data_IF_456677476809
#
_entry.id   IF_456677476809
#
_cell.length_a   1.000
_cell.length_b   1.000
_cell.length_c   1.000
_cell.angle_alpha   90.00
_cell.angle_beta   90.00
_cell.angle_gamma   90.00
#
_symmetry.space_group_name_H-M   'P 1'
#
loop_
_entity.id
_entity.type
_entity.pdbx_description
1 polymer ?
#
# COMPACT_ATOMS: atom_id res chain seq x y z
N UNK A 1 26.92 -9.59 15.50
CA UNK A 1 27.24 -10.12 14.32
C UNK A 1 28.33 -8.79 13.96
N UNK A 2 27.91 -7.67 14.39
CA UNK A 2 28.61 -6.24 13.83
C UNK A 2 30.24 -6.21 14.63
N UNK A 3 30.80 -6.84 15.66
CA UNK A 3 32.08 -6.63 16.01
C UNK A 3 33.17 -8.00 15.38
N UNK A 4 32.66 -8.62 14.54
CA UNK A 4 33.93 -9.79 14.06
C UNK A 4 34.64 -8.84 12.84
N UNK A 5 33.08 -8.15 11.82
CA UNK A 5 34.09 -7.30 10.77
C UNK A 5 34.69 -6.31 11.46
N UNK A 6 34.60 -5.30 12.28
CA UNK A 6 35.50 -4.80 12.61
C UNK A 6 37.08 -5.32 13.32
N UNK A 7 37.01 -6.38 13.84
CA UNK A 7 38.53 -6.88 14.01
C UNK A 7 38.87 -7.27 12.74
N UNK A 8 38.18 -8.22 11.88
CA UNK A 8 38.93 -8.49 10.58
C UNK A 8 39.22 -7.26 9.21
N UNK A 9 38.29 -6.17 10.06
CA UNK A 9 39.35 -4.43 9.03
C UNK A 9 40.48 -3.92 9.75
N UNK A 10 40.50 -4.19 10.67
CA UNK A 10 41.31 -3.77 11.79
C UNK A 10 42.44 -4.77 11.50
N UNK A 11 42.85 -6.08 11.10
CA UNK A 11 43.68 -7.15 10.73
C UNK A 11 44.13 -6.76 9.01
N UNK A 12 42.65 -6.53 8.00
CA UNK A 12 43.14 -6.10 6.93
C UNK A 12 43.84 -4.96 6.41
N UNK A 13 44.08 -3.83 7.81
CA UNK A 13 44.33 -2.95 7.81
C UNK A 13 46.26 -2.71 7.96
N UNK A 14 46.35 -3.65 8.91
CA UNK A 14 47.64 -4.12 9.48
C UNK A 14 48.39 -4.68 7.77
N UNK A 15 47.89 -6.16 7.67
CA UNK A 15 48.28 -6.00 6.31
C UNK A 15 48.66 -5.43 5.17
N UNK A 16 47.72 -4.57 5.28
CA UNK A 16 47.90 -4.02 4.02
C UNK A 16 48.96 -2.76 4.05
N UNK A 17 49.06 -2.30 5.49
CA UNK A 17 50.27 -1.04 5.91
C UNK A 17 51.48 -1.95 5.73
N UNK A 18 51.67 -3.36 5.75
CA UNK A 18 52.71 -4.14 5.71
C UNK A 18 53.55 -4.14 4.41
N UNK A 19 52.38 -3.66 3.58
CA UNK A 19 53.18 -3.94 2.26
C UNK A 19 52.50 -2.68 1.81
N UNK A 20 52.09 -1.73 2.06
CA UNK A 20 52.21 -0.19 1.26
C UNK A 20 52.41 0.67 2.50
N UNK A 21 53.93 0.72 3.59
CA UNK A 21 53.88 1.62 4.16
C UNK A 21 53.72 3.04 4.17
N UNK A 22 53.87 3.55 2.60
CA UNK A 22 53.62 5.36 2.99
C UNK A 22 52.00 5.55 2.47
N UNK A 23 50.91 4.41 3.10
CA UNK A 23 50.05 5.27 2.69
C UNK A 23 49.22 5.69 4.02
N UNK A 24 48.65 6.45 4.23
CA UNK A 24 48.24 7.31 5.59
C UNK A 24 46.74 6.95 5.58
N UNK A 25 46.02 5.75 6.22
CA UNK A 25 44.72 5.70 6.29
C UNK A 25 44.08 6.70 7.44
N UNK A 26 45.05 7.73 7.89
CA UNK A 26 44.13 9.45 8.36
C UNK A 26 43.01 9.91 7.18
N UNK A 27 42.11 9.79 6.89
CA UNK A 27 41.43 10.44 5.76
C UNK A 27 40.06 10.27 6.36
N UNK A 28 39.24 11.38 5.90
CA UNK A 28 37.85 11.62 6.22
C UNK A 28 36.83 10.02 6.50
N UNK A 29 36.37 9.73 5.13
CA UNK A 29 35.92 8.67 5.06
C UNK A 29 36.44 7.16 5.80
N UNK A 30 37.44 7.08 6.16
CA UNK A 30 38.10 5.85 6.75
C UNK A 30 37.71 6.31 8.69
N UNK A 31 37.38 7.22 8.77
CA UNK A 31 37.31 7.61 10.32
C UNK A 31 35.91 7.29 10.59
N UNK A 32 35.06 7.30 9.31
CA UNK A 32 33.50 6.97 9.66
C UNK A 32 33.72 5.91 10.30
N UNK A 33 34.11 4.57 10.00
CA UNK A 33 34.10 3.29 9.98
C UNK A 33 34.64 2.93 11.29
N UNK A 34 35.96 3.39 11.62
CA UNK A 34 36.69 3.35 12.98
C UNK A 34 36.23 3.67 14.02
N UNK A 35 35.06 4.85 13.79
CA UNK A 35 34.63 5.91 15.24
C UNK A 35 33.31 4.82 15.13
N UNK A 36 32.68 4.39 14.24
CA UNK A 36 31.38 3.71 13.89
C UNK A 36 30.37 3.71 15.11
N UNK A 37 31.09 2.84 15.91
CA UNK A 37 30.66 2.30 17.32
C UNK A 37 30.68 3.01 18.27
N UNK A 38 31.21 3.93 18.73
CA UNK A 38 31.68 5.14 20.12
C UNK A 38 30.81 6.23 18.88
N UNK A 39 30.91 6.41 17.71
CA UNK A 39 29.58 7.38 17.59
C UNK A 39 28.05 7.16 17.34
N UNK A 40 27.65 5.77 17.44
CA UNK A 40 26.83 4.75 17.67
C UNK A 40 26.75 5.01 19.23
N UNK A 41 27.37 4.39 19.96
CA UNK A 41 27.31 4.39 21.50
C UNK A 41 27.30 5.84 22.50
N UNK A 42 27.71 7.09 21.80
CA UNK A 42 28.07 8.43 22.29
C UNK A 42 26.83 9.06 21.52
N UNK A 43 26.33 8.95 20.04
CA UNK A 43 25.44 9.89 19.91
C UNK A 43 24.16 9.21 19.99
N UNK A 44 24.28 7.94 20.10
CA UNK A 44 23.03 7.51 19.81
C UNK A 44 22.49 6.91 18.78
N UNK A 45 21.38 6.53 18.20
CA UNK A 45 20.62 5.97 17.25
C UNK A 45 20.25 7.73 16.80
N UNK A 46 20.38 8.07 15.39
CA UNK A 46 20.14 9.33 15.26
C UNK A 46 18.98 9.56 14.87
N UNK A 47 17.98 9.53 15.32
CA UNK A 47 16.45 9.45 15.49
C UNK A 47 15.83 10.90 15.21
N UNK A 48 16.67 11.84 15.36
CA UNK A 48 16.28 13.40 15.56
C UNK A 48 17.20 14.16 14.65
N UNK A 49 18.57 13.67 14.04
CA UNK A 49 19.69 14.09 13.36
C UNK A 49 19.30 14.05 11.39
N UNK A 50 17.96 13.58 11.10
CA UNK A 50 17.22 14.11 9.98
C UNK A 50 17.04 15.25 9.51
N UNK A 51 18.01 15.51 8.23
CA UNK A 51 17.57 17.07 7.99
C UNK A 51 16.42 16.84 6.82
N UNK A 52 15.78 16.13 6.25
CA UNK A 52 14.72 14.95 5.86
C UNK A 52 13.76 16.22 5.90
N UNK A 53 13.25 16.40 7.47
CA UNK A 53 11.92 16.49 7.67
C UNK A 53 12.41 18.42 7.50
N UNK A 54 13.16 19.14 7.29
CA UNK A 54 13.62 20.22 6.80
C UNK A 54 13.95 20.38 5.69
N UNK A 55 14.34 19.51 4.85
CA UNK A 55 14.74 19.24 3.38
C UNK A 55 13.21 20.00 2.75
N UNK A 56 12.31 19.50 3.31
CA UNK A 56 10.99 20.29 2.57
C UNK A 56 10.75 22.12 2.79
N UNK A 57 11.47 22.57 3.93
CA UNK A 57 11.32 23.71 4.32
C UNK A 57 12.34 25.07 3.21
N UNK A 58 13.65 24.15 2.66
CA UNK A 58 14.65 24.46 1.87
C UNK A 58 14.26 25.36 0.93
N UNK A 59 13.26 24.42 0.34
CA UNK A 59 12.42 25.46 -0.82
C UNK A 59 11.94 26.15 -0.59
N UNK A 60 10.83 26.67 0.05
CA UNK A 60 9.95 27.95 0.33
C UNK A 60 11.21 28.77 0.91
N UNK A 61 12.28 28.64 1.66
CA UNK A 61 13.83 29.57 2.30
C UNK A 61 14.24 30.18 1.17
N UNK A 62 14.97 29.19 0.09
CA UNK A 62 15.53 29.43 -1.21
C UNK A 62 14.54 30.13 -2.74
N UNK A 63 13.37 29.91 -2.41
CA UNK A 63 11.83 31.00 -3.22
C UNK A 63 12.06 32.31 -2.46
N UNK A 64 11.91 32.22 -0.86
CA UNK A 64 11.87 33.68 -0.64
C UNK A 64 13.56 34.08 -0.74
N UNK A 65 14.53 33.86 -0.62
CA UNK A 65 15.41 33.96 -0.81
C UNK A 65 16.43 34.67 -2.42
N UNK A 66 15.84 33.92 -3.08
CA UNK A 66 16.01 34.22 -5.06
C UNK A 66 14.95 35.39 -4.88
N UNK A 67 13.46 35.40 -4.91
CA UNK A 67 12.54 35.99 -5.91
C UNK A 67 11.85 37.15 -4.82
N UNK A 68 12.86 37.37 -3.61
CA UNK A 68 11.39 38.22 -2.58
C UNK A 68 12.94 38.94 -1.48
N UNK A 69 14.01 38.62 -1.63
CA UNK A 69 14.75 39.40 -1.31
C UNK A 69 15.72 40.50 -1.99
N UNK A 70 16.29 41.41 -1.20
CA UNK A 70 17.51 42.08 -2.32
C UNK A 70 18.85 41.81 -2.37
N UNK A 71 19.12 40.56 -1.78
CA UNK A 71 20.35 39.81 -2.01
C UNK A 71 21.30 40.56 -0.69
N UNK A 72 21.40 40.97 -0.17
CA UNK A 72 21.67 41.80 1.22
C UNK A 72 20.97 42.03 2.79
N UNK A 73 21.73 42.03 3.55
CA UNK A 73 21.15 41.58 4.67
C UNK A 73 19.67 40.74 4.78
N UNK A 74 19.81 39.12 4.63
CA UNK A 74 18.75 38.42 4.47
C UNK A 74 18.36 38.06 4.93
N UNK A 75 19.02 36.99 5.98
CA UNK A 75 18.54 36.75 7.13
C UNK A 75 16.95 37.48 8.18
N UNK A 76 17.16 39.56 7.92
CA UNK A 76 16.23 39.77 8.71
C UNK A 76 15.24 39.86 7.24
N UNK A 77 15.27 39.33 6.24
CA UNK A 77 14.37 39.53 4.89
C UNK A 77 13.65 38.48 5.24
N UNK A 78 14.04 37.38 5.03
CA UNK A 78 13.36 35.83 4.64
C UNK A 78 12.79 35.92 6.23
N UNK A 79 13.00 35.86 7.04
CA UNK A 79 12.34 36.13 8.80
C UNK A 79 11.26 36.55 8.70
N UNK A 80 11.42 37.64 8.16
CA UNK A 80 10.48 38.34 7.73
C UNK A 80 8.76 38.37 7.14
N UNK A 81 9.55 37.73 6.37
CA UNK A 81 8.85 37.29 4.77
C UNK A 81 7.96 36.08 4.99
N UNK A 82 8.95 34.79 5.59
CA UNK A 82 7.94 33.52 6.32
C UNK A 82 7.13 33.77 8.05
N UNK A 83 7.55 34.69 8.27
CA UNK A 83 6.60 35.30 9.66
C UNK A 83 5.27 35.64 8.94
N UNK A 84 4.88 36.54 7.88
CA UNK A 84 3.89 37.45 7.37
C UNK A 84 3.23 35.55 6.82
N UNK A 85 3.51 34.99 5.86
CA UNK A 85 3.52 34.21 5.26
C UNK A 85 2.46 32.49 6.22
N UNK A 86 3.46 32.49 7.54
CA UNK A 86 2.87 31.87 8.40
C UNK A 86 1.85 32.29 8.89
N UNK A 87 1.56 33.55 9.54
CA UNK A 87 0.54 34.32 10.13
C UNK A 87 -0.86 34.52 8.75
N UNK A 88 -0.54 34.71 7.44
CA UNK A 88 -1.40 34.43 6.49
C UNK A 88 -2.49 33.19 6.53
N UNK A 89 -1.31 31.87 6.32
CA UNK A 89 -1.55 30.24 6.34
C UNK A 89 -2.64 30.15 7.52
N UNK A 90 -2.21 31.08 8.90
CA UNK A 90 -3.24 30.95 10.32
C UNK A 90 -4.30 31.18 10.19
N UNK A 91 -4.42 32.82 9.43
CA UNK A 91 -5.69 33.31 9.16
C UNK A 91 -6.32 32.93 8.25
N UNK A 92 -5.99 32.07 7.32
CA UNK A 92 -6.95 31.39 6.11
C UNK A 92 -7.22 30.03 6.85
N UNK A 93 -6.67 29.28 7.37
CA UNK A 93 -6.66 28.28 8.17
C UNK A 93 -8.02 28.51 9.26
N UNK A 94 -7.83 29.42 9.96
CA UNK A 94 -8.78 29.73 10.73
C UNK A 94 -10.24 30.17 10.32
N UNK A 95 -10.48 31.06 8.96
CA UNK A 95 -11.65 30.97 7.90
C UNK A 95 -12.07 30.23 7.61
N UNK A 96 -11.00 29.05 7.00
CA UNK A 96 -11.97 27.53 6.50
C UNK A 96 -12.45 26.91 7.49
N UNK A 97 -11.67 26.79 9.03
CA UNK A 97 -12.13 26.17 10.08
C UNK A 97 -13.61 26.81 10.29
N UNK A 98 -13.76 28.07 10.15
CA UNK A 98 -15.17 28.89 10.90
C UNK A 98 -16.13 28.66 9.60
N UNK A 99 -15.31 28.50 8.55
CA UNK A 99 -16.25 28.25 7.47
C UNK A 99 -17.25 26.88 7.29
N UNK A 100 -16.41 26.13 7.30
CA UNK A 100 -16.71 24.63 7.50
C UNK A 100 -17.62 24.27 8.55
N UNK A 101 -17.23 25.36 9.90
CA UNK A 101 -18.41 25.34 11.36
C UNK A 101 -19.56 25.61 10.92
N UNK A 102 -19.64 27.08 10.24
CA UNK A 102 -21.09 27.29 10.09
C UNK A 102 -22.06 26.85 8.90
N UNK A 103 -21.04 26.32 7.89
CA UNK A 103 -21.81 25.51 6.75
C UNK A 103 -21.22 23.75 6.91
N UNK A 104 -21.76 23.21 8.22
CA UNK A 104 -21.40 21.81 7.74
C UNK A 104 -22.10 20.72 6.91
N UNK A 105 -22.41 21.73 5.88
CA UNK A 105 -23.23 20.69 4.89
C UNK A 105 -22.25 21.36 3.70
N UNK A 106 -21.47 21.45 3.83
CA UNK A 106 -20.07 21.88 2.52
C UNK A 106 -18.87 21.11 2.20
N UNK A 107 -18.42 20.25 3.35
CA UNK A 107 -18.30 18.95 3.46
C UNK A 107 -18.78 18.11 3.12
N UNK A 108 -19.41 17.82 2.23
CA UNK A 108 -20.20 16.55 1.49
C UNK A 108 -18.90 15.45 1.93
N UNK A 109 -18.84 15.07 3.19
CA UNK A 109 -18.14 13.82 3.33
C UNK A 109 -19.33 12.76 2.37
N UNK A 110 -18.23 11.84 1.72
CA UNK A 110 -19.35 11.11 0.61
C UNK A 110 -19.90 10.21 1.68
N UNK A 111 -21.65 10.28 1.99
CA UNK A 111 -22.10 9.50 2.95
C UNK A 111 -21.75 8.40 2.13
N UNK A 112 -21.00 7.29 3.31
CA UNK A 112 -21.06 5.56 2.69
C UNK A 112 -22.56 5.19 2.63
N UNK A 113 -22.34 5.34 1.20
CA UNK A 113 -24.19 4.43 0.60
C UNK A 113 -24.67 3.36 1.12
N UNK A 114 -23.12 2.04 1.53
CA UNK A 114 -23.51 1.11 1.62
C UNK A 114 -22.54 0.39 2.88
N UNK A 115 -22.65 -0.06 4.15
CA UNK A 115 -21.82 -0.65 5.03
C UNK A 115 -22.27 -2.08 5.39
N UNK A 116 -21.47 -2.49 5.12
CA UNK A 116 -21.45 -4.25 5.49
C UNK A 116 -20.31 -4.86 6.33
N UNK A 117 -20.88 -4.97 7.09
CA UNK A 117 -19.80 -5.35 8.41
C UNK A 117 -18.50 -4.05 8.47
N UNK A 118 -17.30 -4.67 8.37
CA UNK A 118 -16.41 -3.99 8.28
C UNK A 118 -15.93 -2.74 7.25
N UNK A 119 -17.05 -3.47 6.03
CA UNK A 119 -16.37 -2.65 4.54
C UNK A 119 -16.96 -2.02 4.66
N UNK A 120 -16.77 -0.79 3.95
CA UNK A 120 -18.13 1.08 3.79
C UNK A 120 -17.59 0.89 2.17
N UNK A 121 -18.83 1.14 1.41
CA UNK A 121 -18.74 1.59 0.11
C UNK A 121 -19.38 2.98 -0.41
N UNK A 122 -18.73 3.96 -0.91
CA UNK A 122 -19.89 4.61 -1.13
C UNK A 122 -19.49 5.33 -2.52
N UNK A 123 -20.18 4.93 -3.60
CA UNK A 123 -20.69 5.57 -4.94
C UNK A 123 -22.09 4.84 -4.90
N UNK A 124 -22.93 5.61 -5.90
CA UNK A 124 -24.13 5.86 -6.14
C UNK A 124 -24.25 5.28 -7.89
N UNK A 125 -23.05 5.14 -8.50
CA UNK A 125 -22.53 4.87 -10.01
C UNK A 125 -23.54 3.34 -10.51
N UNK A 126 -24.55 3.36 -10.63
CA UNK A 126 -25.35 2.39 -11.22
C UNK A 126 -24.68 2.39 -13.02
N UNK A 127 -24.40 0.98 -13.09
CA UNK A 127 -24.24 0.18 -14.00
C UNK A 127 -24.32 -1.14 -14.50
N UNK A 128 -24.42 -1.58 -15.62
CA UNK A 128 -25.19 -3.17 -16.20
C UNK A 128 -23.76 -4.19 -16.21
N UNK A 129 -24.06 -5.11 -16.17
CA UNK A 129 -23.11 -6.13 -16.58
C UNK A 129 -22.33 -6.11 -17.48
N UNK A 130 -23.37 -5.91 -18.70
CA UNK A 130 -23.18 -5.81 -20.30
C UNK A 130 -22.37 -4.36 -20.30
N UNK A 131 -22.86 -3.71 -19.40
CA UNK A 131 -22.05 -2.16 -19.76
C UNK A 131 -20.17 -2.39 -19.19
N UNK A 132 -20.12 -3.30 -18.15
CA UNK A 132 -18.74 -3.85 -17.65
C UNK A 132 -18.21 -4.22 -18.40
N UNK A 133 -18.66 -5.17 -19.05
CA UNK A 133 -17.91 -6.26 -20.24
C UNK A 133 -17.45 -5.24 -21.14
N UNK A 134 -18.80 -4.14 -21.72
CA UNK A 134 -18.62 -3.48 -23.14
C UNK A 134 -17.11 -2.23 -22.65
N UNK A 135 -17.17 -1.78 -21.60
CA UNK A 135 -16.33 -1.18 -21.11
C UNK A 135 -14.76 -1.28 -21.14
N UNK A 136 -14.67 -2.90 -20.78
CA UNK A 136 -13.37 -3.09 -20.40
C UNK A 136 -12.61 -4.07 -21.68
N UNK A 137 -13.66 -4.24 -22.82
CA UNK A 137 -12.69 -4.77 -23.78
C UNK A 137 -11.82 -5.31 -24.10
N UNK A 138 -11.08 -4.54 -23.74
CA UNK A 138 -9.13 -4.44 -23.86
C UNK A 138 -8.85 -5.37 -23.05
N UNK A 139 -9.41 -5.46 -21.87
CA UNK A 139 -8.70 -6.40 -20.82
C UNK A 139 -9.47 -7.78 -20.42
N UNK A 140 -8.67 -8.56 -20.74
CA UNK A 140 -9.41 -9.71 -21.01
C UNK A 140 -9.64 -10.39 -19.81
N UNK A 141 -9.34 -10.05 -19.02
CA UNK A 141 -9.95 -10.64 -16.95
C UNK A 141 -11.13 -10.32 -17.47
N UNK A 142 -11.98 -9.12 -17.75
CA UNK A 142 -13.03 -9.10 -17.85
C UNK A 142 -14.27 -9.59 -18.56
N UNK A 143 -13.32 -10.72 -19.75
CA UNK A 143 -13.91 -11.54 -20.18
C UNK A 143 -15.08 -12.41 -19.81
N UNK A 144 -16.36 -12.59 -19.92
CA UNK A 144 -17.26 -13.38 -19.56
C UNK A 144 -17.80 -13.30 -18.23
N UNK A 145 -17.42 -11.86 -17.80
CA UNK A 145 -17.64 -11.15 -15.64
C UNK A 145 -18.79 -11.70 -15.90
N UNK A 146 -19.92 -11.48 -16.33
CA UNK A 146 -21.31 -11.49 -16.33
C UNK A 146 -21.73 -13.03 -15.72
N UNK A 147 -20.84 -14.13 -16.57
CA UNK A 147 -21.27 -15.64 -16.26
C UNK A 147 -20.16 -16.19 -15.21
N UNK A 148 -19.79 -15.69 -15.37
CA UNK A 148 -18.43 -16.09 -13.88
C UNK A 148 -19.18 -15.43 -12.55
N UNK A 149 -19.96 -14.34 -12.84
CA UNK A 149 -20.86 -13.61 -12.02
C UNK A 149 -21.93 -14.54 -11.55
N UNK A 150 -22.51 -15.00 -12.59
CA UNK A 150 -23.88 -15.95 -12.15
C UNK A 150 -23.13 -17.26 -11.51
N UNK A 151 -22.14 -17.45 -11.94
CA UNK A 151 -21.90 -18.77 -11.36
C UNK A 151 -21.47 -18.66 -9.71
N UNK A 152 -20.83 -17.71 -9.35
CA UNK A 152 -20.12 -17.38 -8.09
C UNK A 152 -21.40 -17.19 -7.19
N UNK A 153 -22.98 -16.74 -7.84
CA UNK A 153 -23.79 -15.98 -7.02
C UNK A 153 -24.35 -17.29 -6.78
N UNK A 154 -24.44 -18.45 -7.89
CA UNK A 154 -25.29 -19.35 -7.53
C UNK A 154 -24.84 -20.43 -6.62
N UNK A 155 -23.48 -20.94 -6.87
CA UNK A 155 -22.65 -21.67 -6.02
C UNK A 155 -22.14 -21.17 -5.20
N UNK A 156 -21.69 -20.15 -4.93
CA UNK A 156 -21.33 -19.65 -3.33
C UNK A 156 -22.28 -19.17 -2.25
N UNK A 157 -22.94 -18.16 -2.65
CA UNK A 157 -24.27 -17.51 -2.17
C UNK A 157 -25.54 -17.86 -2.26
N UNK A 158 -25.64 -18.63 -3.19
CA UNK A 158 -27.15 -19.49 -2.64
C UNK A 158 -27.15 -20.63 -2.32
N UNK A 159 -25.98 -21.29 -1.64
CA UNK A 159 -25.96 -22.67 -1.28
C UNK A 159 -26.51 -23.63 -0.58
N UNK A 160 -27.38 -22.36 0.46
CA UNK A 160 -28.05 -22.93 1.86
C UNK A 160 -29.40 -22.44 1.48
N UNK A 161 -29.63 -22.01 0.61
CA UNK A 161 -31.49 -21.76 0.10
C UNK A 161 -31.53 -22.80 -0.73
N UNK A 162 -33.12 -23.54 0.37
CA UNK A 162 -33.68 -25.18 0.31
C UNK A 162 -34.33 -25.15 -1.36
N UNK A 163 -34.48 -24.29 -2.10
CA UNK A 163 -34.51 -24.08 -3.61
C UNK A 163 -33.55 -23.89 -4.44
N UNK A 164 -32.93 -24.73 -5.01
CA UNK A 164 -31.77 -25.40 -5.84
C UNK A 164 -32.42 -24.05 -7.30
N UNK A 165 -33.43 -23.44 -7.28
CA UNK A 165 -33.13 -22.68 -9.03
C UNK A 165 -32.13 -21.70 -9.10
N UNK A 166 -31.28 -22.03 -9.91
CA UNK A 166 -30.37 -21.46 -10.31
C UNK A 166 -30.91 -20.28 -11.29
N UNK A 167 -30.63 -19.05 -11.02
CA UNK A 167 -30.89 -17.64 -11.35
C UNK A 167 -30.13 -16.86 -12.58
N UNK A 168 -30.18 -17.11 -13.35
CA UNK A 168 -29.63 -16.48 -14.28
C UNK A 168 -29.21 -14.87 -14.26
N UNK A 169 -28.74 -14.52 -14.78
CA UNK A 169 -28.30 -12.54 -14.66
C UNK A 169 -28.16 -12.34 -16.41
N UNK A 170 -29.42 -11.89 -16.66
CA UNK A 170 -29.30 -10.90 -17.61
C UNK A 170 -28.29 -9.94 -17.95
N UNK A 171 -27.78 -9.54 -19.06
CA UNK A 171 -26.78 -8.26 -19.41
C UNK A 171 -27.26 -7.14 -19.12
N UNK A 172 -28.74 -7.01 -18.52
CA UNK A 172 -28.93 -5.69 -18.53
C UNK A 172 -29.04 -5.68 -16.63
N UNK A 173 -28.64 -6.49 -16.28
CA UNK A 173 -28.74 -6.96 -14.34
C UNK A 173 -27.91 -5.51 -13.60
N UNK A 174 -28.90 -4.92 -12.78
CA UNK A 174 -27.88 -3.72 -12.52
C UNK A 174 -26.80 -4.01 -11.07
N UNK A 175 -25.46 -3.21 -11.44
CA UNK A 175 -24.54 -3.17 -10.42
C UNK A 175 -24.07 -1.91 -10.28
N UNK A 176 -23.87 -1.49 -8.97
CA UNK A 176 -23.44 -0.17 -8.34
C UNK A 176 -21.83 -0.59 -8.15
N UNK A 177 -20.97 0.44 -8.98
CA UNK A 177 -19.66 0.37 -8.78
C UNK A 177 -18.95 1.08 -8.16
N UNK A 178 -17.75 0.59 -7.47
CA UNK A 178 -17.44 1.47 -6.18
C UNK A 178 -15.89 1.38 -6.60
N UNK A 179 -15.00 2.61 -7.14
CA UNK A 179 -13.31 2.58 -7.36
C UNK A 179 -12.92 2.32 -6.00
N UNK A 180 -13.41 2.70 -4.85
CA UNK A 180 -13.20 2.96 -3.54
C UNK A 180 -13.66 2.22 -2.39
N UNK A 181 -13.19 1.68 -1.81
CA UNK A 181 -13.87 0.53 -0.38
C UNK A 181 -12.63 1.14 0.97
N UNK A 182 -13.79 1.48 2.16
CA UNK A 182 -12.61 1.32 3.20
C UNK A 182 -13.30 0.23 3.79
N UNK A 183 -11.88 -0.04 4.85
CA UNK A 183 -11.77 -1.67 5.50
C UNK A 183 -11.52 -1.33 7.25
N UNK A 184 -12.04 -1.59 7.80
CA UNK A 184 -11.90 -1.21 8.68
C UNK A 184 -11.55 -2.74 9.34
N UNK A 185 -10.43 -2.48 10.32
CA UNK A 185 -9.77 -4.15 10.56
C UNK A 185 -9.19 -3.82 12.07
N UNK A 186 -9.03 -4.95 13.12
CA UNK A 186 -8.56 -4.82 14.35
C UNK A 186 -6.81 -4.97 14.17
N UNK A 187 -5.94 -3.87 14.33
CA UNK A 187 -4.72 -4.32 14.68
C UNK A 187 -4.53 -5.45 15.39
N UNK A 188 -3.31 -6.49 14.86
CA UNK A 188 -2.79 -7.27 15.31
C UNK A 188 -1.56 -6.91 16.78
N UNK A 189 -0.88 -5.37 15.85
CA UNK A 189 0.35 -4.78 17.14
C UNK A 189 -0.54 -4.23 18.16
N UNK A 190 -1.70 -3.60 17.95
CA UNK A 190 -1.89 -2.62 19.29
C UNK A 190 -3.60 -2.99 19.68
N UNK A 191 -3.98 -3.57 18.81
CA UNK A 191 -5.50 -4.57 19.10
C UNK A 191 -6.63 -2.95 19.36
N UNK A 192 -6.22 -2.11 17.93
CA UNK A 192 -6.77 -0.45 17.67
C UNK A 192 -7.48 -1.34 16.49
N UNK A 193 -8.71 -0.67 16.28
CA UNK A 193 -9.41 -0.67 15.13
C UNK A 193 -8.69 0.55 14.18
N UNK A 194 -8.23 0.27 12.99
CA UNK A 194 -7.74 1.00 11.77
C UNK A 194 -8.22 0.63 10.69
N UNK A 195 -7.96 1.72 9.46
CA UNK A 195 -8.86 1.46 8.62
C UNK A 195 -7.72 2.04 7.59
N UNK A 196 -8.25 1.27 6.34
CA UNK A 196 -7.59 0.87 5.19
C UNK A 196 -8.03 1.30 4.01
N UNK A 197 -7.78 2.28 3.29
CA UNK A 197 -8.73 3.15 1.96
C UNK A 197 -7.55 2.68 0.69
N UNK A 198 -8.68 1.56 0.03
CA UNK A 198 -8.82 1.02 -1.19
C UNK A 198 -9.19 1.21 -1.96
N UNK A 199 -8.72 1.34 -3.36
CA UNK A 199 -8.71 1.57 -4.99
C UNK A 199 -8.71 0.75 -5.84
N UNK A 200 -9.17 0.87 -6.86
CA UNK A 200 -9.54 0.03 -7.89
C UNK A 200 -10.03 0.83 -9.31
N UNK A 201 -9.28 2.25 -9.32
CA UNK A 201 -9.44 3.23 -10.06
C UNK A 201 -8.76 3.11 -11.79
N UNK A 202 -9.19 2.92 -12.70
CA UNK A 202 -8.34 2.74 -14.17
C UNK A 202 -7.84 4.32 -14.75
N UNK A 203 -8.31 5.37 -13.95
CA UNK A 203 -8.15 6.34 -13.98
C UNK A 203 -7.70 7.54 -12.58
N UNK A 204 -6.77 7.40 -12.56
CA UNK A 204 -6.28 7.98 -10.85
C UNK A 204 -4.71 8.87 -11.15
N UNK A 205 -5.50 9.82 -11.39
CA UNK A 205 -4.14 11.00 -11.32
C UNK A 205 -3.51 10.43 -13.37
N UNK A 206 -4.36 10.27 -14.61
CA UNK A 206 -3.61 9.86 -15.75
C UNK A 206 -3.15 8.19 -15.36
N UNK A 207 -3.49 7.34 -14.68
CA UNK A 207 -2.49 6.25 -14.34
C UNK A 207 -3.78 5.33 -13.81
N UNK A 208 -3.39 4.20 -14.25
CA UNK A 208 -5.05 3.25 -13.19
C UNK A 208 -3.53 3.06 -11.67
N UNK A 209 -4.86 3.09 -10.68
CA UNK A 209 -4.27 2.18 -9.25
C UNK A 209 -5.71 1.16 -9.03
N UNK A 210 -5.09 0.01 -8.87
CA UNK A 210 -5.41 -1.11 -8.39
C UNK A 210 -4.27 -1.56 -7.25
N UNK A 211 -5.15 -1.50 -5.72
CA UNK A 211 -4.07 -1.81 -4.36
C UNK A 211 -5.00 -3.30 -4.26
N UNK A 212 -3.77 -3.72 -3.49
CA UNK A 212 -4.02 -5.33 -3.32
C UNK A 212 -4.56 -5.56 -2.18
N UNK A 213 -4.66 -6.35 -1.48
CA UNK A 213 -5.40 -6.77 -0.26
C UNK A 213 -4.93 -8.17 0.28
N UNK A 214 -5.03 -8.36 0.92
CA UNK A 214 -5.59 -9.84 2.12
C UNK A 214 -6.82 -10.22 2.22
N UNK A 215 -7.41 -11.53 1.79
CA UNK A 215 -8.35 -11.98 1.88
C UNK A 215 -8.87 -12.90 2.67
N UNK A 216 -10.13 -13.63 3.28
CA UNK A 216 -10.43 -14.64 3.99
C UNK A 216 -10.60 -15.94 2.84
N UNK A 217 -9.81 -16.88 2.67
CA UNK A 217 -10.71 -18.11 2.23
C UNK A 217 -11.29 -18.83 2.80
N UNK A 218 -10.63 -19.50 4.15
CA UNK A 218 -11.08 -19.73 5.06
C UNK A 218 -10.86 -19.63 6.44
N UNK A 219 -11.50 -20.05 7.97
CA UNK A 219 -11.10 -19.66 9.01
C UNK A 219 -9.32 -19.48 9.21
N UNK A 220 -8.59 -20.25 8.86
CA UNK A 220 -7.06 -20.61 9.09
C UNK A 220 -6.31 -19.85 7.83
N UNK A 221 -7.10 -19.71 6.60
CA UNK A 221 -6.12 -19.43 4.68
C UNK A 221 -6.35 -18.24 5.18
N UNK A 222 -5.37 -17.48 4.38
CA UNK A 222 -5.90 -15.85 4.26
C UNK A 222 -4.68 -16.01 2.13
N UNK A 223 -5.87 -15.17 1.78
CA UNK A 223 -4.89 -15.23 -0.05
C UNK A 223 -4.44 -14.00 0.05
N UNK A 224 -3.85 -13.43 -0.83
CA UNK A 224 -3.86 -12.44 -1.37
C UNK A 224 -4.40 -12.20 -3.11
N UNK A 225 -4.73 -10.66 -2.86
CA UNK A 225 -5.04 -10.19 -4.27
C UNK A 225 -5.16 -8.91 -4.89
N UNK A 226 -5.15 -8.79 -6.23
CA UNK A 226 -5.19 -7.54 -7.24
C UNK A 226 -6.36 -7.35 -7.05
N UNK A 227 -7.09 -5.90 -6.99
CA UNK A 227 -8.07 -5.50 -6.65
C UNK A 227 -8.78 -5.12 -8.41
N UNK A 228 -9.31 -5.41 -9.03
CA UNK A 228 -9.78 -5.03 -10.23
C UNK A 228 -10.96 -4.50 -10.33
N UNK A 229 -11.92 -4.58 -9.59
CA UNK A 229 -13.20 -4.06 -9.87
C UNK A 229 -14.11 -4.44 -8.15
N UNK A 230 -14.85 -3.08 -8.09
CA UNK A 230 -15.94 -3.84 -6.19
C UNK A 230 -16.77 -3.16 -6.54
N UNK A 231 -18.11 -3.93 -6.36
CA UNK A 231 -19.33 -3.39 -6.38
C UNK A 231 -20.95 -3.82 -5.81
N UNK A 232 -21.58 -3.68 -5.90
CA UNK A 232 -22.51 -4.41 -5.05
C UNK A 232 -23.58 -4.25 -6.08
N UNK A 233 -24.02 -5.74 -5.86
CA UNK A 233 -25.58 -6.27 -6.78
C UNK A 233 -26.78 -6.53 -5.84
N UNK A 234 -27.61 -6.48 -6.54
CA UNK A 234 -28.97 -7.18 -5.96
C UNK A 234 -28.87 -9.15 -6.24
N UNK A 235 -29.33 -9.87 -5.27
CA UNK A 235 -29.49 -11.13 -5.69
C UNK A 235 -30.08 -11.70 -4.50
N UNK A 236 -31.50 -12.44 -5.13
CA UNK A 236 -32.43 -12.83 -3.74
C UNK A 236 -33.09 -11.57 -3.21
N UNK A 237 -33.59 -10.15 -3.82
CA UNK A 237 -33.67 -9.18 -2.80
C UNK A 237 -32.76 -8.57 -1.95
N UNK A 238 -31.50 -9.62 -1.58
CA UNK A 238 -30.16 -9.02 -0.85
C UNK A 238 -29.51 -8.10 -1.67
N UNK A 239 -28.99 -6.87 -1.41
CA UNK A 239 -27.84 -6.50 -0.98
C UNK A 239 -26.52 -7.49 -1.02
N UNK A 240 -25.64 -7.70 -2.14
CA UNK A 240 -24.04 -8.50 -2.37
C UNK A 240 -23.14 -7.67 -2.31
N UNK A 241 -22.15 -7.61 -1.20
CA UNK A 241 -21.30 -6.45 -1.73
C UNK A 241 -20.14 -7.11 -2.25
N UNK A 242 -19.27 -7.44 -3.48
CA UNK A 242 -18.28 -8.11 -4.49
C UNK A 242 -17.83 -7.48 -5.02
N UNK A 243 -16.04 -8.37 -4.76
CA UNK A 243 -14.74 -8.11 -5.03
C UNK A 243 -14.73 -8.92 -6.14
N UNK A 244 -14.22 -8.20 -7.39
CA UNK A 244 -13.31 -8.77 -8.86
C UNK A 244 -12.44 -8.81 -8.58
N UNK A 245 -11.45 -9.95 -8.39
CA UNK A 245 -9.78 -9.59 -7.85
C UNK A 245 -9.15 -10.65 -9.06
N UNK A 246 -7.98 -10.63 -8.98
CA UNK A 246 -6.97 -11.46 -9.63
C UNK A 246 -6.44 -12.12 -8.22
N UNK A 247 -6.27 -13.06 -7.79
CA UNK A 247 -5.63 -14.29 -7.20
C UNK A 247 -3.68 -14.12 -7.40
N UNK A 248 -3.42 -13.90 -6.23
CA UNK A 248 -2.10 -14.04 -6.12
C UNK A 248 -1.13 -15.15 -5.62
N UNK A 249 -0.96 -16.26 -5.95
CA UNK A 249 -0.32 -17.68 -5.27
C UNK A 249 1.06 -17.07 -4.20
N UNK A 250 1.42 -17.69 -3.18
CA UNK A 250 2.64 -17.78 -2.36
C UNK A 250 3.43 -19.10 -2.81
N UNK A 251 4.56 -17.96 -3.35
CA UNK A 251 5.96 -18.80 -3.91
C UNK A 251 6.68 -19.31 -2.31
N UNK A 252 6.34 -20.32 -2.29
CA UNK A 252 6.97 -21.65 -1.24
C UNK A 252 8.17 -21.98 -1.89
N UNK A 253 8.04 -22.76 -2.72
CA UNK A 253 8.92 -23.98 -3.03
C UNK A 253 10.06 -23.44 -3.95
N UNK A 254 10.42 -21.81 -3.97
CA UNK A 254 11.61 -21.30 -5.15
C UNK A 254 12.03 -20.25 -4.48
N UNK A 255 12.23 -20.16 -3.19
CA UNK A 255 12.71 -19.45 -2.67
C UNK A 255 14.30 -18.97 -3.16
N UNK A 256 14.73 -18.11 -3.64
CA UNK A 256 16.02 -17.98 -3.90
C UNK A 256 16.87 -17.42 -2.21
N UNK A 257 18.39 -17.53 -2.82
CA UNK A 257 19.15 -17.43 -1.43
C UNK A 257 18.59 -15.82 -0.86
N UNK A 258 18.37 -14.74 -1.94
CA UNK A 258 18.27 -13.65 -2.04
C UNK A 258 16.91 -13.69 -0.57
N UNK A 259 16.27 -14.04 -1.22
CA UNK A 259 14.62 -13.79 -0.65
C UNK A 259 14.73 -14.75 0.66
N UNK A 260 15.62 -15.50 0.97
CA UNK A 260 15.95 -15.87 2.05
C UNK A 260 16.93 -15.11 3.17
N UNK A 261 17.55 -14.63 2.32
CA UNK A 261 18.87 -13.97 3.31
C UNK A 261 18.39 -12.55 3.60
N UNK A 262 17.29 -11.88 2.67
CA UNK A 262 16.65 -10.10 2.90
C UNK A 262 15.54 -10.73 3.27
N UNK A 263 14.45 -11.80 3.93
CA UNK A 263 13.04 -12.16 4.21
C UNK A 263 12.33 -11.74 3.31
N UNK A 264 12.65 -11.65 2.04
CA UNK A 264 11.49 -11.17 1.25
C UNK A 264 10.30 -12.96 0.81
N UNK A 265 9.13 -11.93 0.93
CA UNK A 265 7.68 -12.39 0.51
C UNK A 265 7.18 -12.49 -0.89
N UNK A 266 7.22 -13.70 -1.34
CA UNK A 266 6.98 -13.69 -2.85
C UNK A 266 5.51 -13.97 -3.02
N UNK A 267 5.33 -13.35 -3.90
CA UNK A 267 3.59 -13.81 -4.89
C UNK A 267 3.70 -13.40 -6.25
N UNK A 268 2.84 -14.60 -6.82
CA UNK A 268 2.82 -14.32 -8.69
C UNK A 268 1.39 -14.78 -8.74
N UNK A 269 1.22 -13.68 -9.57
CA UNK A 269 -0.19 -14.01 -10.69
C UNK A 269 -0.54 -15.33 -11.10
N UNK A 270 -1.36 -16.18 -10.41
CA UNK A 270 -1.72 -17.61 -10.45
C UNK A 270 -2.02 -17.59 -11.91
N UNK A 271 -1.09 -18.20 -12.59
CA UNK A 271 -1.13 -18.52 -14.16
C UNK A 271 -2.36 -19.61 -14.31
N UNK A 272 -2.97 -20.78 -13.01
CA UNK A 272 -3.82 -21.89 -13.23
C UNK A 272 -5.27 -20.97 -12.54
N UNK A 273 -5.03 -19.66 -11.75
CA UNK A 273 -6.46 -19.08 -11.45
C UNK A 273 -7.00 -18.32 -12.18
N UNK A 274 -7.73 -18.18 -13.00
CA UNK A 274 -8.17 -16.68 -13.75
C UNK A 274 -8.84 -15.46 -12.27
N UNK A 275 -9.34 -14.10 -13.02
CA UNK A 275 -9.76 -13.62 -12.09
C UNK A 275 -10.96 -14.19 -11.55
N UNK A 276 -11.66 -13.96 -10.15
CA UNK A 276 -12.32 -14.30 -9.33
C UNK A 276 -13.13 -13.63 -8.85
N UNK A 277 -14.67 -13.85 -8.54
CA UNK A 277 -15.38 -12.95 -7.08
C UNK A 277 -14.51 -13.46 -5.99
N UNK A 278 -14.70 -12.64 -4.77
CA UNK A 278 -14.91 -12.78 -3.26
C UNK A 278 -15.89 -11.58 -3.15
N UNK A 279 -16.36 -12.54 -1.79
CA UNK A 279 -17.21 -11.22 -0.85
C UNK A 279 -16.71 -9.95 -0.53
N UNK A 280 -16.82 -9.23 -0.73
CA UNK A 280 -16.07 -7.91 -0.47
C UNK A 280 -15.49 -7.92 1.36
N UNK A 281 -16.84 -8.55 2.12
CA UNK A 281 -16.71 -9.03 3.43
C UNK A 281 -15.57 -9.65 3.75
N UNK A 282 -15.12 -10.48 2.44
CA UNK A 282 -13.32 -11.40 3.13
C UNK A 282 -12.47 -10.55 3.07
N UNK A 283 -12.38 -9.42 2.81
CA UNK A 283 -11.25 -8.79 2.33
C UNK A 283 -10.93 -8.43 3.89
N UNK A 284 -10.24 -8.85 4.70
CA UNK A 284 -9.19 -8.29 6.19
C UNK A 284 -8.36 -7.18 5.97
N UNK A 285 -7.79 -6.56 5.41
CA UNK A 285 -7.35 -5.19 4.77
C UNK A 285 -6.59 -5.12 3.66
N UNK A 286 -5.98 -4.17 3.21
CA UNK A 286 -4.88 -3.76 2.55
C UNK A 286 -3.55 -4.45 2.38
N UNK A 287 -2.68 -4.65 1.64
CA UNK A 287 -1.50 -5.22 1.28
C UNK A 287 -0.24 -4.53 0.86
N UNK A 288 0.87 -3.89 0.88
CA UNK A 288 1.49 -3.24 -0.10
C UNK A 288 2.25 -4.13 -0.70
N UNK A 289 2.05 -4.42 -1.81
CA UNK A 289 2.77 -5.31 -2.61
C UNK A 289 3.23 -4.75 -3.66
N UNK A 290 3.99 -4.92 -4.06
CA UNK A 290 5.05 -4.27 -4.98
C UNK A 290 5.70 -5.20 -6.38
N UNK A 291 5.90 -4.72 -7.59
CA UNK A 291 6.43 -5.63 -8.79
C UNK A 291 7.53 -5.86 -8.34
N UNK A 292 8.35 -6.87 -8.76
CA UNK A 292 9.27 -7.42 -8.75
C UNK A 292 10.19 -6.94 -10.43
N UNK A 293 10.82 -5.92 -10.17
CA UNK A 293 11.42 -4.90 -11.68
C UNK A 293 12.57 -5.98 -12.13
N UNK A 294 12.26 -7.40 -12.31
CA UNK A 294 13.66 -7.85 -13.06
C UNK A 294 12.64 -7.96 -14.08
N UNK A 295 12.80 -7.06 -15.13
CA UNK A 295 12.54 -7.14 -16.43
C UNK A 295 13.18 -8.22 -17.42
N UNK A 296 14.45 -8.45 -16.97
CA UNK A 296 14.88 -9.63 -18.21
C UNK A 296 15.44 -11.45 -16.99
N UNK A 297 14.99 -11.18 -16.13
CA UNK A 297 14.86 -12.51 -14.70
C UNK A 297 14.10 -13.61 -14.84
N UNK A 298 14.13 -15.16 -14.34
CA UNK A 298 13.73 -16.04 -13.94
C UNK A 298 12.02 -15.13 -12.97
N UNK A 299 11.84 -14.28 -12.51
CA UNK A 299 11.04 -13.80 -11.38
C UNK A 299 10.14 -12.86 -12.42
N UNK A 300 10.35 -12.81 -13.95
CA UNK A 300 9.59 -11.22 -14.56
C UNK A 300 7.52 -11.79 -14.26
N UNK A 301 6.99 -10.97 -13.60
CA UNK A 301 5.44 -11.24 -12.76
C UNK A 301 5.27 -11.64 -11.61
N UNK A 302 6.47 -11.83 -10.61
CA UNK A 302 6.35 -11.90 -9.44
C UNK A 302 6.25 -10.56 -8.75
N UNK A 303 5.68 -10.23 -7.42
CA UNK A 303 5.32 -9.42 -6.52
C UNK A 303 5.87 -10.06 -5.42
N UNK A 304 6.31 -8.40 -5.00
CA UNK A 304 6.93 -8.51 -3.23
C UNK A 304 5.97 -8.52 -2.33
N UNK A 305 5.17 -8.94 -0.89
CA UNK A 305 4.64 -8.33 -0.14
C UNK A 305 5.36 -7.56 0.81
N UNK A 306 5.66 -5.91 1.41
CA UNK A 306 6.42 -5.62 1.92
C UNK A 306 5.52 -5.32 3.35
N UNK A 307 6.59 -5.96 4.22
CA UNK A 307 5.88 -5.88 5.48
C UNK A 307 6.73 -5.03 6.64
N UNK A 308 7.89 -4.50 6.04
CA UNK A 308 9.14 -3.68 6.82
C UNK A 308 8.53 -2.69 7.40
N UNK A 309 7.60 -1.99 6.56
CA UNK A 309 7.12 -0.57 7.30
C UNK A 309 5.90 -0.77 8.11
N UNK A 310 5.10 -2.21 8.02
CA UNK A 310 3.81 -2.27 8.33
C UNK A 310 4.27 -3.60 9.73
N UNK A 311 4.56 -3.50 10.83
CA UNK A 311 4.34 -4.59 11.83
C UNK A 311 3.21 -5.31 12.05
N UNK A 312 1.93 -5.02 11.44
CA UNK A 312 1.11 -5.29 11.69
C UNK A 312 0.39 -6.38 10.08
N UNK A 313 1.53 -6.15 9.14
CA UNK A 313 1.48 -7.03 7.98
C UNK A 313 2.41 -7.73 8.50
N UNK A 314 3.55 -7.54 8.89
CA UNK A 314 4.15 -8.33 9.34
C UNK A 314 3.67 -9.98 10.36
N UNK A 315 3.36 -9.50 11.60
CA UNK A 315 2.24 -10.35 12.50
C UNK A 315 1.63 -11.39 11.49
N UNK A 316 0.71 -10.72 10.92
CA UNK A 316 -0.11 -11.80 9.71
C UNK A 316 1.10 -12.37 8.86
N UNK A 317 1.83 -11.89 8.50
CA UNK A 317 2.50 -13.07 7.63
C UNK A 317 3.13 -14.30 8.40
N UNK A 318 3.82 -13.91 9.52
CA UNK A 318 4.41 -14.89 10.76
C UNK A 318 3.39 -15.78 10.88
N UNK A 319 1.99 -15.63 11.25
CA UNK A 319 0.87 -16.54 11.54
C UNK A 319 0.67 -17.38 10.67
N UNK A 320 -0.17 -17.26 9.25
CA UNK A 320 -0.37 -17.24 8.10
C UNK A 320 0.32 -18.02 7.22
N UNK A 321 1.97 -17.71 7.53
CA UNK A 321 3.11 -18.38 6.57
C UNK A 321 4.23 -18.69 7.24
N UNK A 322 4.10 -19.51 8.22
CA UNK A 322 5.24 -19.80 9.34
C UNK A 322 6.70 -20.44 8.03
N UNK A 323 6.21 -21.07 7.23
CA UNK A 323 7.64 -21.22 6.38
C UNK A 323 7.76 -19.78 5.55
N UNK A 324 7.76 -19.22 5.82
CA UNK A 324 8.71 -17.56 5.27
C UNK A 324 9.34 -17.15 6.49
N UNK A 325 9.37 -17.34 7.83
CA UNK A 325 10.29 -16.95 8.86
C UNK A 325 11.46 -18.05 8.73
N UNK A 326 12.04 -18.45 8.05
CA UNK A 326 13.26 -19.26 8.33
C UNK A 326 13.90 -19.34 6.37
#
# INVERSE_FOLDING_TARGET
MYAAGLVELSESIQAYSAEYPDKNWNFPKFHTHQHLIQDITSKGASKHFNAKTFEGNHRPIKLIYTDQTNFKDVENQVTRIQHRQTVSKAIRFRITLYDEFRNPQKVAESKELFQFQHVHLGSDHKTTCGEVEQGQVDNPAFRRFRLQLEEFLNTRIQRNNSNHNWIKIPPKHQVIETRYIRVDYESVVTWKQNTDHLRCNPCFWNAPRYDHVIYRIDDNTIGFAHLLFVFVCSFNDMEVPLAFVQSLDVVTALRSNADRGMGLHRVRRSPANPPDFILATSIIRGALITEDLDEEGRHHGDFLVIDVVDGDMFLRLQRYFPGWGT
#
